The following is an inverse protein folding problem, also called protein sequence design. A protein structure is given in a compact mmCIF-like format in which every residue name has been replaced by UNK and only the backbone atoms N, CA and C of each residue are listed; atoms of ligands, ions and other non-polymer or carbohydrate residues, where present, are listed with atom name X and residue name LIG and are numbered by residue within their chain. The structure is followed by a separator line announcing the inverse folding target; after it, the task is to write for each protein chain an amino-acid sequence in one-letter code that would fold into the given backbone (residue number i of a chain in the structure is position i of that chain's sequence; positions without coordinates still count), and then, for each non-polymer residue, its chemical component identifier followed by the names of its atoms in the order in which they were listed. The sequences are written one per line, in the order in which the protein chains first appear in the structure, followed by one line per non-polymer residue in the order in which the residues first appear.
data_IF_729409026979
#
_entry.id   IF_729409026979
#
_cell.length_a   1.000
_cell.length_b   1.000
_cell.length_c   1.000
_cell.angle_alpha   90.00
_cell.angle_beta   90.00
_cell.angle_gamma   90.00
#
_symmetry.space_group_name_H-M   'P 1'
#
loop_
_entity.id
_entity.type
_entity.pdbx_description
1 polymer ?
#
# COMPACT_ATOMS: atom_id res chain seq x y z
N UNK A 1 36.47 -31.81 58.94
CA UNK A 1 36.05 -32.38 59.79
C UNK A 1 34.90 -31.50 60.14
N UNK A 2 33.81 -31.31 59.78
CA UNK A 2 32.65 -30.50 60.45
C UNK A 2 30.77 -31.19 59.93
N UNK A 3 30.47 -31.69 61.38
CA UNK A 3 29.09 -32.26 60.91
C UNK A 3 28.31 -31.28 60.98
N UNK A 4 27.46 -31.34 59.66
CA UNK A 4 26.37 -31.17 59.13
C UNK A 4 24.97 -31.83 59.96
N UNK A 5 24.37 -30.71 60.14
CA UNK A 5 22.95 -31.37 61.11
C UNK A 5 21.78 -30.80 60.22
N UNK A 6 21.33 -31.00 59.10
CA UNK A 6 20.00 -30.56 58.68
C UNK A 6 18.78 -31.45 59.08
N UNK A 7 18.00 -30.62 59.66
CA UNK A 7 16.28 -31.56 59.94
C UNK A 7 15.31 -30.91 58.82
N UNK A 8 14.63 -31.41 58.44
CA UNK A 8 14.00 -31.15 57.20
C UNK A 8 12.03 -31.20 57.60
N UNK A 9 11.87 -30.25 58.12
CA UNK A 9 10.28 -30.53 58.63
C UNK A 9 9.55 -29.69 57.58
N UNK A 10 8.13 -30.99 56.98
CA UNK A 10 7.55 -30.43 55.92
C UNK A 10 7.27 -29.33 55.09
N UNK A 11 7.83 -28.20 55.33
CA UNK A 11 7.67 -27.02 54.57
C UNK A 11 9.15 -25.92 54.48
N UNK A 12 9.88 -26.45 55.02
CA UNK A 12 11.27 -25.97 55.04
C UNK A 12 12.35 -26.81 55.03
N UNK A 13 13.78 -26.95 55.21
CA UNK A 13 14.98 -26.94 55.88
C UNK A 13 15.81 -26.07 56.85
N UNK A 14 15.80 -26.59 57.87
CA UNK A 14 16.71 -25.74 58.63
C UNK A 14 18.12 -26.29 59.36
N UNK A 15 19.28 -25.54 58.53
CA UNK A 15 20.94 -25.64 58.53
C UNK A 15 21.62 -24.97 59.47
N UNK A 16 21.69 -25.77 60.36
CA UNK A 16 22.85 -25.42 61.73
C UNK A 16 23.83 -25.62 61.66
N UNK A 17 25.00 -24.54 61.73
CA UNK A 17 26.43 -24.75 61.46
C UNK A 17 27.22 -24.93 62.97
N UNK A 18 28.01 -25.97 63.06
CA UNK A 18 28.62 -25.79 64.28
C UNK A 18 29.63 -25.19 64.90
N UNK A 19 29.85 -23.76 63.63
CA UNK A 19 31.36 -23.05 63.86
C UNK A 19 30.84 -21.28 62.87
N UNK A 20 30.71 -21.00 64.27
CA UNK A 20 30.07 -19.35 62.75
C UNK A 20 31.11 -18.69 61.93
N UNK A 21 32.43 -18.82 62.23
CA UNK A 21 33.00 -18.70 60.85
C UNK A 21 32.89 -19.03 59.89
N UNK A 22 32.52 -20.35 59.02
CA UNK A 22 32.23 -21.15 58.41
C UNK A 22 30.56 -20.93 57.80
N UNK A 23 29.68 -20.59 58.67
CA UNK A 23 28.28 -20.36 58.37
C UNK A 23 29.05 -18.42 57.75
N UNK A 24 29.62 -17.68 58.53
CA UNK A 24 29.92 -16.62 57.27
C UNK A 24 30.65 -16.77 56.24
N UNK A 25 31.48 -17.96 56.01
CA UNK A 25 31.78 -17.95 54.77
C UNK A 25 31.12 -18.27 53.79
N UNK A 26 30.21 -19.35 53.76
CA UNK A 26 29.17 -19.86 53.27
C UNK A 26 28.00 -18.86 52.71
N UNK A 27 27.37 -17.85 53.57
CA UNK A 27 26.30 -16.81 53.58
C UNK A 27 27.40 -15.83 52.13
N UNK A 28 28.62 -15.48 52.23
CA UNK A 28 29.40 -14.93 51.60
C UNK A 28 29.40 -15.22 49.97
N UNK A 29 29.47 -16.90 50.04
CA UNK A 29 29.58 -17.61 48.82
C UNK A 29 28.39 -17.71 48.27
N UNK A 30 27.30 -17.33 49.11
CA UNK A 30 25.93 -17.46 47.87
C UNK A 30 26.08 -16.23 47.18
N UNK A 31 26.09 -16.61 45.83
CA UNK A 31 25.81 -15.44 44.83
C UNK A 31 24.63 -14.97 45.32
N UNK A 32 24.47 -13.58 45.69
CA UNK A 32 23.33 -12.61 45.89
C UNK A 32 23.13 -12.19 44.41
N UNK A 33 22.23 -12.52 43.94
CA UNK A 33 21.75 -12.25 42.30
C UNK A 33 21.48 -10.49 42.76
N UNK A 34 21.83 -9.69 42.15
CA UNK A 34 21.78 -7.97 42.13
C UNK A 34 20.62 -8.01 42.16
N UNK A 35 20.24 -7.03 43.13
CA UNK A 35 18.68 -6.58 43.82
C UNK A 35 18.56 -6.11 42.13
N UNK A 36 17.35 -6.74 41.63
CA UNK A 36 16.38 -5.90 40.61
C UNK A 36 16.85 -4.66 40.67
N UNK A 37 17.10 -3.95 40.23
CA UNK A 37 16.90 -2.30 39.39
C UNK A 37 16.12 -2.06 40.02
N UNK A 38 15.90 -0.94 40.51
CA UNK A 38 14.76 -0.13 41.39
C UNK A 38 13.51 -0.39 40.23
N UNK A 39 12.14 -0.28 40.06
CA UNK A 39 11.46 -0.67 39.20
C UNK A 39 11.75 0.84 38.37
N UNK A 40 12.67 1.30 37.39
CA UNK A 40 12.54 2.04 36.51
C UNK A 40 11.39 1.52 35.63
N UNK A 41 10.45 3.29 36.05
CA UNK A 41 8.71 2.76 35.66
C UNK A 41 8.60 2.08 34.11
N UNK A 42 8.06 1.00 34.94
CA UNK A 42 7.13 0.11 33.88
C UNK A 42 6.37 1.19 32.97
N UNK A 43 5.93 1.76 33.23
CA UNK A 43 4.92 3.26 32.61
C UNK A 43 5.75 3.88 31.95
N UNK A 44 7.65 4.39 32.23
CA UNK A 44 7.96 4.86 31.54
C UNK A 44 8.49 4.22 30.54
N UNK A 45 9.07 3.11 30.07
CA UNK A 45 9.51 2.30 29.97
C UNK A 45 7.94 2.05 28.27
N UNK A 46 7.21 1.25 28.80
CA UNK A 46 5.63 1.33 28.14
C UNK A 46 5.63 2.57 26.78
N UNK A 47 5.99 3.91 27.87
CA UNK A 47 6.00 5.11 27.00
C UNK A 47 6.86 5.46 26.21
N UNK A 48 8.13 4.94 26.19
CA UNK A 48 8.53 4.80 25.23
C UNK A 48 8.72 4.13 24.57
N UNK A 49 8.47 2.63 24.76
CA UNK A 49 8.22 1.67 23.45
C UNK A 49 7.01 2.19 22.71
N UNK A 50 5.99 2.98 23.42
CA UNK A 50 4.61 3.54 22.95
C UNK A 50 5.27 4.36 21.76
N UNK A 51 6.08 5.24 22.44
CA UNK A 51 6.54 6.32 21.31
C UNK A 51 7.28 6.10 20.76
N UNK A 52 8.33 5.18 20.72
CA UNK A 52 9.38 4.65 19.56
C UNK A 52 8.38 3.87 18.58
N UNK A 53 7.41 3.30 18.68
CA UNK A 53 5.87 3.05 18.05
C UNK A 53 5.51 3.72 17.69
N UNK A 54 5.14 5.11 17.97
CA UNK A 54 4.37 5.96 17.37
C UNK A 54 5.16 6.63 16.26
N UNK A 55 6.16 6.88 16.88
CA UNK A 55 6.98 7.44 16.04
C UNK A 55 7.71 6.38 14.91
N UNK A 56 7.83 5.47 14.85
CA UNK A 56 8.22 4.18 14.00
C UNK A 56 6.62 4.47 12.84
N UNK A 57 5.33 4.75 13.40
CA UNK A 57 4.25 4.58 12.41
C UNK A 57 4.31 6.26 11.51
N UNK A 58 4.74 7.28 12.23
CA UNK A 58 4.85 8.61 11.77
C UNK A 58 6.07 8.73 10.73
N UNK A 59 7.08 8.12 11.12
CA UNK A 59 8.64 7.64 9.81
C UNK A 59 8.03 6.73 8.82
N UNK A 60 6.68 5.76 8.99
CA UNK A 60 6.05 5.32 7.87
C UNK A 60 5.22 5.82 7.41
N UNK A 61 5.07 6.92 8.12
CA UNK A 61 3.58 7.68 7.42
C UNK A 61 4.13 8.77 6.47
N UNK A 62 5.19 9.88 6.88
CA UNK A 62 5.98 10.59 6.43
C UNK A 62 7.28 10.03 5.34
N UNK A 63 7.56 8.93 5.75
CA UNK A 63 8.15 8.31 3.88
C UNK A 63 7.09 7.77 2.86
N UNK A 64 5.58 6.97 3.26
CA UNK A 64 4.64 6.97 2.09
C UNK A 64 4.49 8.40 1.79
N UNK A 65 4.61 10.30 1.37
CA UNK A 65 4.69 10.42 0.84
C UNK A 65 5.52 10.96 -0.58
N UNK A 66 6.96 10.44 0.03
CA UNK A 66 7.89 11.15 -0.99
C UNK A 66 8.56 10.13 -1.74
N UNK A 67 9.05 8.86 -1.07
CA UNK A 67 9.64 7.49 -1.18
C UNK A 67 9.32 6.46 -1.27
N UNK A 68 8.90 6.16 -3.07
CA UNK A 68 8.41 4.23 -2.96
C UNK A 68 9.69 3.34 -2.20
N UNK A 69 10.00 3.29 -1.06
CA UNK A 69 10.84 2.91 -0.88
C UNK A 69 9.60 1.30 -0.01
N UNK A 70 9.92 0.54 -0.75
CA UNK A 70 9.10 -0.75 -0.28
C UNK A 70 9.00 -1.22 1.01
N UNK A 71 8.10 -1.27 2.27
CA UNK A 71 7.94 -1.98 3.35
C UNK A 71 9.63 -3.03 3.32
N UNK A 72 9.93 -3.43 4.57
CA UNK A 72 10.61 -4.20 4.52
C UNK A 72 10.60 -5.54 4.66
N UNK A 73 9.19 -5.71 4.85
CA UNK A 73 8.27 -7.18 5.03
C UNK A 73 8.23 -7.17 3.30
N UNK A 74 7.74 -6.55 2.79
CA UNK A 74 7.66 -6.72 0.94
C UNK A 74 8.89 -7.40 0.61
N UNK A 75 9.90 -7.08 0.98
CA UNK A 75 11.03 -8.29 0.19
C UNK A 75 11.34 -9.92 0.34
N UNK A 76 10.02 -10.27 1.01
CA UNK A 76 10.04 -11.70 0.88
C UNK A 76 9.76 -12.19 -0.31
N UNK A 77 10.72 -13.33 -0.70
CA UNK A 77 11.04 -14.21 -1.78
C UNK A 77 10.38 -14.82 -1.63
N UNK A 78 9.54 -14.91 -3.04
CA UNK A 78 8.21 -16.13 -3.42
C UNK A 78 9.08 -16.93 -4.25
N UNK A 79 9.76 -17.97 -4.29
CA UNK A 79 10.35 -18.58 -5.22
C UNK A 79 9.84 -19.86 -5.27
N UNK A 80 9.05 -20.76 -4.71
CA UNK A 80 8.23 -21.77 -4.51
C UNK A 80 6.96 -21.55 -5.69
N UNK A 81 7.07 -22.06 -6.59
CA UNK A 81 5.83 -21.88 -8.02
C UNK A 81 4.53 -22.42 -6.95
N UNK A 82 4.31 -23.41 -6.00
CA UNK A 82 3.35 -23.72 -5.38
C UNK A 82 2.67 -22.77 -4.55
N UNK A 83 3.45 -21.71 -3.58
CA UNK A 83 3.37 -20.61 -2.73
C UNK A 83 2.88 -19.82 -3.66
N UNK A 84 3.67 -19.30 -4.69
CA UNK A 84 3.51 -18.35 -5.64
C UNK A 84 1.98 -18.25 -6.31
N UNK A 85 1.48 -20.08 -6.77
CA UNK A 85 0.25 -19.92 -7.49
C UNK A 85 -0.52 -19.62 -6.92
N UNK A 86 -0.79 -19.99 -5.32
CA UNK A 86 -1.31 -19.71 -4.37
C UNK A 86 -1.70 -18.45 -3.92
N UNK A 87 -1.09 -17.67 -3.96
CA UNK A 87 -0.94 -15.92 -3.90
C UNK A 87 -1.52 -15.52 -4.50
N UNK A 88 -0.95 -15.65 -6.08
CA UNK A 88 -1.44 -15.06 -7.38
C UNK A 88 -2.85 -15.38 -7.40
N UNK A 89 -3.49 -16.35 -7.24
CA UNK A 89 -4.84 -17.22 -7.14
C UNK A 89 -5.39 -15.78 -6.24
N UNK A 90 -5.04 -16.00 -4.72
CA UNK A 90 -5.70 -15.36 -3.96
C UNK A 90 -6.27 -13.75 -4.26
N UNK A 91 -4.86 -13.17 -5.11
CA UNK A 91 -4.87 -12.37 -5.26
C UNK A 91 -5.88 -11.46 -6.31
N UNK A 92 -6.02 -12.49 -7.25
CA UNK A 92 -7.07 -12.53 -8.43
C UNK A 92 -8.40 -12.66 -8.09
N UNK A 93 -8.21 -13.62 -6.39
CA UNK A 93 -9.68 -13.68 -6.27
C UNK A 93 -10.20 -12.11 -5.09
N UNK A 94 -9.64 -11.90 -5.28
CA UNK A 94 -9.61 -10.33 -4.08
C UNK A 94 -9.94 -9.28 -5.17
N UNK A 95 -9.25 -8.72 -5.91
CA UNK A 95 -9.21 -7.75 -6.46
C UNK A 95 -9.81 -8.12 -7.85
N UNK A 96 -9.90 -9.04 -8.43
CA UNK A 96 -10.58 -9.28 -9.77
C UNK A 96 -9.50 -8.89 -10.66
N UNK A 97 -8.51 -8.84 -10.55
CA UNK A 97 -7.50 -8.17 -11.70
C UNK A 97 -6.30 -9.10 -11.84
N UNK A 98 -6.81 -9.42 -13.38
CA UNK A 98 -5.50 -10.55 -13.65
C UNK A 98 -4.34 -9.86 -13.98
N UNK A 99 -3.44 -10.58 -13.57
CA UNK A 99 -1.55 -10.58 -13.70
C UNK A 99 -1.27 -11.20 -14.66
N UNK A 100 -0.89 -10.55 -15.51
CA UNK A 100 -0.22 -11.39 -17.20
C UNK A 100 1.37 -12.48 -16.48
N UNK A 101 1.17 -13.47 -16.91
CA UNK A 101 1.56 -14.58 -17.26
C UNK A 101 3.49 -14.13 -17.00
N UNK A 102 3.50 -13.45 -18.02
CA UNK A 102 5.09 -12.90 -17.62
C UNK A 102 5.88 -12.43 -16.57
N UNK A 103 5.06 -11.47 -15.92
CA UNK A 103 4.94 -10.45 -14.88
C UNK A 103 4.75 -11.42 -13.61
N UNK A 104 4.10 -12.64 -13.48
CA UNK A 104 4.18 -13.80 -12.44
C UNK A 104 5.37 -14.22 -12.51
N UNK A 105 5.85 -14.52 -14.24
CA UNK A 105 7.24 -15.42 -13.90
C UNK A 105 8.55 -14.41 -13.15
N UNK A 106 8.22 -13.62 -14.22
CA UNK A 106 9.60 -12.79 -13.30
C UNK A 106 9.65 -11.90 -12.14
N UNK A 107 8.33 -12.08 -11.45
CA UNK A 107 8.36 -11.29 -9.36
C UNK A 107 9.24 -12.49 -9.18
N UNK A 108 10.15 -12.43 -8.78
CA UNK A 108 10.66 -12.71 -7.14
C UNK A 108 10.32 -12.75 -5.79
N UNK A 109 9.72 -11.16 -5.65
CA UNK A 109 9.60 -10.79 -4.01
C UNK A 109 7.92 -10.59 -4.41
N UNK A 110 7.34 -9.94 -3.20
CA UNK A 110 6.18 -9.92 -2.84
C UNK A 110 5.92 -8.68 -3.31
N UNK A 111 6.62 -7.60 -3.27
CA UNK A 111 6.92 -6.17 -3.98
C UNK A 111 6.70 -6.12 -5.02
N UNK A 112 7.44 -7.02 -6.23
CA UNK A 112 7.78 -7.10 -7.53
C UNK A 112 6.23 -7.64 -8.14
N UNK A 113 5.71 -8.60 -7.17
CA UNK A 113 3.78 -8.76 -7.55
C UNK A 113 2.90 -7.73 -6.92
N UNK A 114 3.33 -7.30 -5.93
CA UNK A 114 2.30 -6.33 -5.28
C UNK A 114 2.48 -4.53 -7.00
N UNK A 115 3.85 -4.51 -7.00
CA UNK A 115 3.97 -3.41 -8.33
C UNK A 115 3.41 -4.02 -9.60
N UNK A 116 2.99 -4.85 -9.55
CA UNK A 116 2.37 -5.17 -11.30
C UNK A 116 0.89 -4.80 -10.90
N UNK A 117 0.58 -5.76 -9.89
CA UNK A 117 -1.17 -5.19 -9.43
C UNK A 117 -1.23 -3.73 -9.47
N UNK A 118 -0.73 -2.68 -8.43
CA UNK A 118 -1.08 -1.45 -8.28
C UNK A 118 -0.99 -0.70 -9.69
N UNK A 119 0.30 -1.27 -10.46
CA UNK A 119 0.21 -0.39 -11.77
C UNK A 119 -1.15 -0.20 -12.59
N UNK A 120 -0.96 1.08 -13.24
CA UNK A 120 -2.23 1.47 -13.67
C UNK A 120 -2.54 0.55 -15.22
N UNK A 121 -3.34 0.37 -15.44
CA UNK A 121 -3.87 -0.27 -16.55
C UNK A 121 -3.02 0.70 -17.82
N UNK A 122 -2.47 0.16 -18.91
CA UNK A 122 -1.79 0.60 -20.20
C UNK A 122 -3.17 1.37 -20.93
N UNK A 123 -2.98 3.15 -20.71
CA UNK A 123 -4.55 3.63 -21.83
C UNK A 123 -4.63 2.71 -23.00
N UNK A 124 -6.19 2.75 -23.05
CA UNK A 124 -6.50 2.14 -24.47
C UNK A 124 -6.52 3.19 -25.37
N UNK A 125 -6.59 4.13 -25.25
CA UNK A 125 -6.83 4.77 -26.36
C UNK A 125 -5.32 6.01 -26.16
N UNK A 126 -4.80 6.48 -27.24
CA UNK A 126 -3.33 7.22 -27.30
C UNK A 126 -4.27 8.37 -26.92
N UNK A 127 -5.23 9.30 -27.07
CA UNK A 127 -6.06 10.44 -26.34
C UNK A 127 -5.80 10.26 -24.44
N UNK A 128 -6.22 9.23 -24.25
CA UNK A 128 -5.80 8.58 -22.85
C UNK A 128 -4.61 8.58 -22.18
N UNK A 129 -3.67 8.51 -23.27
CA UNK A 129 -2.10 8.64 -23.13
C UNK A 129 -1.71 9.79 -21.87
N UNK A 130 -0.67 9.53 -20.43
CA UNK A 130 -0.82 10.52 -19.87
C UNK A 130 0.38 11.64 -21.22
N UNK A 131 1.32 11.11 -21.38
CA UNK A 131 2.22 11.96 -22.69
C UNK A 131 1.19 12.46 -23.47
N UNK A 132 0.09 12.59 -23.66
CA UNK A 132 -0.92 13.59 -24.61
C UNK A 132 -1.20 14.79 -23.46
N UNK A 133 -1.35 13.82 -22.27
CA UNK A 133 -1.67 15.24 -21.52
C UNK A 133 -1.18 16.37 -21.11
N UNK A 134 0.58 15.69 -20.91
CA UNK A 134 1.43 16.42 -20.69
C UNK A 134 2.25 17.29 -22.08
N UNK A 135 1.85 17.30 -23.06
CA UNK A 135 2.23 18.31 -24.33
C UNK A 135 1.55 19.17 -23.62
N UNK A 136 -0.16 18.97 -23.39
CA UNK A 136 -0.97 20.21 -23.36
C UNK A 136 -0.31 21.36 -22.17
N UNK A 137 0.59 20.74 -20.93
CA UNK A 137 1.23 21.65 -20.08
C UNK A 137 2.57 22.25 -20.99
N UNK A 138 2.91 21.19 -21.04
CA UNK A 138 4.86 21.99 -22.46
C UNK A 138 4.41 22.53 -23.39
N UNK A 139 3.56 22.47 -24.29
CA UNK A 139 3.46 23.20 -25.43
C UNK A 139 2.25 24.05 -25.20
N UNK A 140 1.95 25.45 -25.09
CA UNK A 140 0.57 25.98 -24.48
C UNK A 140 -0.03 26.66 -26.22
N UNK A 141 0.41 26.12 -27.54
CA UNK A 141 -0.06 26.27 -28.99
C UNK A 141 -0.30 25.19 -29.41
N UNK A 142 -0.23 24.09 -28.16
CA UNK A 142 -0.66 23.16 -28.88
C UNK A 142 -2.20 22.25 -27.70
N UNK A 143 -2.80 22.29 -29.02
CA UNK A 143 -4.65 21.69 -28.29
C UNK A 143 -4.76 20.28 -28.52
N UNK A 144 -4.51 19.24 -27.81
CA UNK A 144 -5.02 17.93 -28.18
C UNK A 144 -6.52 17.49 -27.84
N UNK A 145 -7.44 16.96 -28.51
CA UNK A 145 -8.62 16.42 -28.26
C UNK A 145 -8.49 14.98 -28.37
N UNK A 146 -9.68 14.38 -27.55
CA UNK A 146 -10.32 13.26 -27.20
C UNK A 146 -10.68 12.39 -27.93
N UNK A 147 -11.56 13.33 -28.75
CA UNK A 147 -12.41 13.01 -30.29
C UNK A 147 -12.07 13.80 -31.18
N UNK A 148 -12.51 13.15 -32.40
CA UNK A 148 -12.53 13.46 -33.74
C UNK A 148 -13.02 15.02 -33.91
N UNK A 149 -12.63 16.20 -34.12
CA UNK A 149 -13.21 17.19 -34.42
C UNK A 149 -14.18 17.27 -35.90
N UNK A 150 -15.94 17.19 -35.91
CA UNK A 150 -16.68 17.23 -36.71
C UNK A 150 -16.81 18.64 -37.29
N UNK A 151 -17.54 19.04 -37.85
CA UNK A 151 -17.58 20.20 -39.11
C UNK A 151 -18.65 21.33 -37.76
N UNK A 152 -19.66 20.82 -37.23
CA UNK A 152 -20.13 21.56 -36.17
C UNK A 152 -19.82 21.67 -34.82
N UNK A 153 -18.54 20.90 -34.59
CA UNK A 153 -17.37 21.55 -33.24
C UNK A 153 -16.53 22.81 -34.11
N UNK A 154 -16.77 22.74 -35.21
CA UNK A 154 -15.64 24.21 -35.85
C UNK A 154 -16.20 25.62 -36.23
N UNK A 155 -17.81 24.93 -36.07
CA UNK A 155 -19.32 26.50 -36.09
C UNK A 155 -18.96 26.87 -34.62
N UNK A 156 -18.82 25.70 -33.72
CA UNK A 156 -19.35 26.16 -32.12
C UNK A 156 -18.08 26.81 -32.15
N UNK A 157 -16.36 26.51 -32.57
CA UNK A 157 -15.50 27.76 -32.14
C UNK A 157 -15.51 28.85 -32.58
N UNK A 158 -16.17 29.12 -33.55
CA UNK A 158 -16.79 29.90 -34.20
C UNK A 158 -17.77 30.89 -33.40
N UNK A 159 -18.93 30.36 -33.15
CA UNK A 159 -19.95 30.69 -32.27
C UNK A 159 -21.20 30.98 -33.19
N UNK A 160 -20.81 30.64 -34.55
CA UNK A 160 -21.72 30.21 -35.47
C UNK A 160 -22.72 29.52 -35.34
N UNK A 161 -22.79 28.46 -34.90
CA UNK A 161 -23.52 27.18 -34.42
C UNK A 161 -24.86 27.74 -33.81
N UNK A 162 -24.59 28.38 -32.97
CA UNK A 162 -26.10 28.96 -32.25
C UNK A 162 -27.19 29.75 -33.07
N UNK A 163 -26.48 30.53 -34.38
CA UNK A 163 -27.60 30.93 -35.48
C UNK A 163 -27.90 29.84 -36.02
N UNK A 164 -27.44 28.81 -36.31
CA UNK A 164 -27.88 27.78 -37.72
C UNK A 164 -28.39 26.74 -36.72
N UNK A 165 -28.43 26.78 -35.53
CA UNK A 165 -29.75 26.01 -34.83
C UNK A 165 -30.43 26.65 -34.45
N UNK A 166 -30.98 27.92 -34.05
CA UNK A 166 -32.18 28.67 -34.14
C UNK A 166 -32.53 28.66 -35.70
N UNK A 167 -32.36 28.91 -36.68
CA UNK A 167 -32.84 28.59 -38.18
C UNK A 167 -33.40 27.66 -38.28
N UNK A 168 -32.73 26.75 -38.09
CA UNK A 168 -33.15 25.44 -37.96
C UNK A 168 -34.35 24.77 -37.52
N UNK A 169 -34.04 25.47 -36.50
CA UNK A 169 -35.20 25.09 -35.66
C UNK A 169 -36.46 25.90 -36.08
N UNK A 170 -36.19 27.03 -36.32
CA UNK A 170 -37.50 28.02 -36.75
C UNK A 170 -37.97 27.68 -38.02
N UNK A 171 -37.12 26.41 -38.78
CA UNK A 171 -38.21 25.84 -40.11
C UNK A 171 -38.40 24.83 -39.85
N UNK A 172 -38.41 24.48 -39.10
CA UNK A 172 -38.68 23.18 -38.33
C UNK A 172 -38.18 21.55 -38.92
N UNK A 173 -36.29 22.02 -39.15
CA UNK A 173 -35.12 21.16 -39.76
C UNK A 173 -34.64 20.38 -38.37
N UNK A 174 -34.12 19.29 -38.36
CA UNK A 174 -33.56 19.04 -37.64
C UNK A 174 -32.35 19.12 -37.36
N UNK A 175 -31.82 19.43 -36.08
CA UNK A 175 -30.69 20.25 -35.37
C UNK A 175 -29.46 19.59 -36.17
N UNK A 176 -29.42 17.66 -35.63
CA UNK A 176 -28.23 16.92 -35.38
C UNK A 176 -28.94 15.73 -36.11
N UNK A 177 -27.55 15.39 -37.06
CA UNK A 177 -28.24 13.86 -37.47
C UNK A 177 -28.85 13.64 -38.72
N UNK A 178 -29.11 13.10 -40.16
CA UNK A 178 -29.46 12.64 -41.31
C UNK A 178 -31.08 12.29 -41.44
N UNK A 179 -31.42 11.36 -40.23
CA UNK A 179 -32.88 10.74 -39.97
C UNK A 179 -33.89 11.61 -39.95
N UNK A 180 -33.95 12.87 -40.97
CA UNK A 180 -34.61 13.40 -41.23
C UNK A 180 -35.80 13.02 -42.28
N UNK A 181 -37.25 12.50 -41.66
CA UNK A 181 -38.08 11.81 -42.65
C UNK A 181 -38.66 12.12 -43.82
N UNK A 182 -38.36 13.62 -43.94
CA UNK A 182 -38.34 14.13 -45.91
C UNK A 182 -37.22 14.46 -46.01
N UNK A 183 -35.77 13.62 -45.96
CA UNK A 183 -34.72 13.79 -46.67
C UNK A 183 -34.55 12.72 -47.69
N UNK A 184 -35.22 11.53 -47.57
CA UNK A 184 -34.96 10.57 -48.35
C UNK A 184 -36.34 10.81 -49.52
N UNK A 185 -35.82 11.16 -50.79
CA UNK A 185 -37.26 11.11 -51.37
C UNK A 185 -37.79 9.19 -51.84
N UNK A 186 -38.48 8.72 -51.53
CA UNK A 186 -39.23 7.86 -51.11
C UNK A 186 -40.18 7.43 -53.25
N UNK A 187 -39.03 6.92 -53.95
CA UNK A 187 -39.34 7.04 -55.31
C UNK A 187 -40.28 5.83 -54.99
N UNK A 188 -41.38 5.86 -55.95
CA UNK A 188 -42.98 4.69 -56.00
C UNK A 188 -42.42 3.93 -57.09
#
# INVERSE_FOLDING_TARGET
PGAFLANATGNGASVSFAHLAAEQSILQAIFTPTPLAAPEDQQSLVVEVRAAVGDGRDLVAKNVSGSNIAPPWMDFSIKDPSVKMALVKRIIQLTGKRLPDPAISLSTTLADLYDHVHMKEKPKTLAEAPQMQRIQLNAPNVQVFSSRRTPIHKEMDIGRWKIIEEELVRRDLPVTGSRWPGAKAKWL
#
